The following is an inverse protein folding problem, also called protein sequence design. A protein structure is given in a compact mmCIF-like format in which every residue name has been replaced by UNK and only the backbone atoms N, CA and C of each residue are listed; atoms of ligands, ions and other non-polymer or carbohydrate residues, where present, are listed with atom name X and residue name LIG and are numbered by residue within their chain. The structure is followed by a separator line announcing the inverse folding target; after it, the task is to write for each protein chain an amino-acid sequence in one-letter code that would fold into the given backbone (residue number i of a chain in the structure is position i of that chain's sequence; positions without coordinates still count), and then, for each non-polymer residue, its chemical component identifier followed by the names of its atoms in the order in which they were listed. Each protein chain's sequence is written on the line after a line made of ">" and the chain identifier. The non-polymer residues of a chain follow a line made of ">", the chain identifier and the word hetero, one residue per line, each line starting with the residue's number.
data_IF_054010204954
#
_entry.id   IF_054010204954
#
_cell.length_a   1.000
_cell.length_b   1.000
_cell.length_c   1.000
_cell.angle_alpha   90.00
_cell.angle_beta   90.00
_cell.angle_gamma   90.00
#
_symmetry.space_group_name_H-M   'P 1'
#
loop_
_entity.id
_entity.type
_entity.pdbx_description
1 polymer ?
#
# COMPACT_ATOMS: atom_id res chain seq x y z
N UNK A 1 54.38 6.90 8.75
CA UNK A 1 53.62 6.29 9.61
C UNK A 1 53.47 6.88 10.94
N UNK A 2 52.64 7.54 11.17
CA UNK A 2 52.11 7.68 13.02
C UNK A 2 50.20 8.35 13.11
N UNK A 3 49.70 7.43 13.40
CA UNK A 3 48.39 8.18 13.35
C UNK A 3 48.74 9.24 14.52
N UNK A 4 47.02 10.43 14.37
CA UNK A 4 46.96 11.04 15.13
C UNK A 4 44.99 10.96 15.13
N UNK A 5 44.85 10.73 16.65
CA UNK A 5 43.05 10.01 16.51
C UNK A 5 42.91 10.97 16.74
N UNK A 6 41.20 11.31 16.54
CA UNK A 6 40.11 12.30 17.63
C UNK A 6 40.31 13.66 17.51
N UNK A 7 39.09 13.78 17.39
CA UNK A 7 38.26 14.95 18.15
C UNK A 7 37.04 15.49 17.62
N UNK A 8 36.18 15.38 17.44
CA UNK A 8 34.74 15.87 17.55
C UNK A 8 34.60 17.18 16.52
N UNK A 9 33.47 16.70 15.18
CA UNK A 9 32.22 17.78 15.00
C UNK A 9 31.13 17.02 14.36
N UNK A 10 30.35 16.69 14.77
CA UNK A 10 28.52 17.16 14.60
C UNK A 10 28.65 17.51 13.03
N UNK A 11 27.88 17.00 11.94
CA UNK A 11 27.25 18.09 11.38
C UNK A 11 26.00 16.74 10.61
N UNK A 12 24.79 16.61 11.36
CA UNK A 12 23.67 16.19 10.27
C UNK A 12 23.95 14.97 8.90
N UNK A 13 23.74 14.28 9.43
CA UNK A 13 22.96 13.23 8.34
C UNK A 13 21.69 12.98 9.23
N UNK A 14 21.35 13.88 9.04
CA UNK A 14 19.79 14.11 8.92
C UNK A 14 19.01 13.40 7.24
N UNK A 15 19.28 12.44 6.84
CA UNK A 15 18.95 11.46 5.99
C UNK A 15 17.37 12.03 5.69
N UNK A 16 17.77 13.34 4.92
CA UNK A 16 15.87 13.46 4.67
C UNK A 16 15.66 12.85 3.26
N UNK A 17 15.46 11.27 3.67
CA UNK A 17 14.49 10.75 2.98
C UNK A 17 13.46 11.31 2.68
N UNK A 18 13.39 12.38 1.54
CA UNK A 18 12.14 13.55 0.70
C UNK A 18 12.01 11.41 0.50
N UNK A 19 10.99 10.66 1.14
CA UNK A 19 10.23 9.81 0.71
C UNK A 19 9.35 10.89 -0.09
N UNK A 20 9.95 10.26 -1.64
CA UNK A 20 8.80 10.48 -2.88
C UNK A 20 7.21 9.74 -2.41
N UNK A 21 6.83 10.53 -1.66
CA UNK A 21 5.62 10.33 -1.60
C UNK A 21 4.81 9.98 -2.59
N UNK A 22 4.68 8.81 -3.03
CA UNK A 22 3.95 8.45 -4.50
C UNK A 22 2.80 8.45 -3.87
N UNK A 23 1.88 9.33 -4.87
CA UNK A 23 0.81 9.63 -5.10
C UNK A 23 -0.29 8.37 -5.07
N UNK A 24 -0.76 7.86 -3.75
CA UNK A 24 -1.08 6.88 -3.31
C UNK A 24 -2.79 7.18 -3.41
N UNK A 25 -3.07 8.44 -3.15
CA UNK A 25 -4.62 8.69 -2.78
C UNK A 25 -5.70 8.99 -3.65
N UNK A 26 -6.48 8.90 -4.32
CA UNK A 26 -7.20 8.86 -5.17
C UNK A 26 -7.75 7.44 -5.39
N UNK A 27 -8.37 7.82 -6.47
CA UNK A 27 -9.52 6.85 -7.07
C UNK A 27 -8.68 5.30 -7.97
N UNK A 28 -8.91 3.97 -8.15
CA UNK A 28 -7.70 2.95 -8.60
C UNK A 28 -8.89 1.64 -8.93
N UNK A 29 -8.54 1.57 -10.05
CA UNK A 29 -9.32 0.35 -10.41
C UNK A 29 -8.65 -1.14 -10.98
N UNK A 30 -9.18 -2.17 -11.16
CA UNK A 30 -8.74 -3.39 -11.53
C UNK A 30 -9.66 -4.67 -11.44
N UNK A 31 -8.91 -5.91 -11.25
CA UNK A 31 -9.56 -6.75 -10.90
C UNK A 31 -8.60 -8.13 -10.65
N UNK A 32 -8.89 -8.67 -9.81
CA UNK A 32 -9.13 -9.83 -8.48
C UNK A 32 -9.30 -11.19 -9.23
N UNK A 33 -7.84 -11.99 -9.68
CA UNK A 33 -8.57 -13.57 -10.14
C UNK A 33 -8.62 -14.25 -9.22
N UNK A 34 -9.47 -14.63 -8.28
CA UNK A 34 -9.74 -15.46 -7.13
C UNK A 34 -9.03 -17.15 -7.34
N UNK A 35 -8.57 -17.76 -6.31
CA UNK A 35 -8.33 -18.45 -6.46
C UNK A 35 -8.89 -19.76 -7.26
N UNK A 36 -10.26 -19.88 -7.31
CA UNK A 36 -11.18 -20.59 -7.81
C UNK A 36 -11.30 -19.83 -9.48
N UNK A 37 -10.68 -19.16 -9.71
CA UNK A 37 -10.91 -18.38 -11.12
C UNK A 37 -11.63 -17.72 -11.46
N UNK A 38 -12.08 -16.61 -10.45
CA UNK A 38 -13.29 -15.84 -10.73
C UNK A 38 -12.24 -14.63 -11.30
N UNK A 39 -12.72 -13.73 -11.69
CA UNK A 39 -12.50 -12.11 -11.91
C UNK A 39 -13.48 -11.64 -11.44
N UNK A 40 -13.15 -10.58 -10.27
CA UNK A 40 -14.05 -9.16 -9.29
C UNK A 40 -13.21 -8.25 -9.46
N UNK A 41 -13.85 -7.45 -10.39
CA UNK A 41 -13.64 -5.73 -10.77
C UNK A 41 -13.83 -5.66 -8.89
N UNK A 42 -12.71 -4.48 -8.87
CA UNK A 42 -12.56 -3.45 -7.87
C UNK A 42 -11.64 -2.28 -8.23
N UNK A 43 -12.38 -1.45 -6.99
CA UNK A 43 -12.11 -0.46 -7.10
C UNK A 43 -11.63 0.34 -5.51
N UNK A 44 -10.46 0.71 -5.34
CA UNK A 44 -10.18 1.90 -4.13
C UNK A 44 -10.27 3.31 -4.20
N UNK A 45 -10.89 3.76 -3.19
CA UNK A 45 -10.62 5.29 -3.02
C UNK A 45 -9.64 5.56 -1.94
N UNK A 46 -8.37 6.21 -2.39
CA UNK A 46 -7.81 5.56 -0.97
C UNK A 46 -7.47 7.18 -0.74
N UNK A 47 -7.12 7.58 1.04
CA UNK A 47 -6.82 8.92 1.20
C UNK A 47 -5.99 8.44 2.14
N UNK A 48 -4.94 9.59 2.29
CA UNK A 48 -3.26 9.75 2.84
C UNK A 48 -3.42 10.78 3.47
N UNK A 49 -3.11 10.30 4.77
CA UNK A 49 -2.59 11.58 6.06
C UNK A 49 -1.27 10.97 6.76
N UNK A 50 -0.59 11.84 6.26
CA UNK A 50 1.08 11.28 6.43
C UNK A 50 1.41 9.89 6.14
N UNK A 51 1.62 8.92 7.11
CA UNK A 51 1.70 7.16 6.99
C UNK A 51 0.20 6.78 7.18
N UNK A 52 -0.61 7.44 7.30
CA UNK A 52 -1.97 6.40 7.32
C UNK A 52 -2.63 6.94 6.17
N UNK A 53 -2.97 5.37 5.97
CA UNK A 53 -4.15 5.00 4.67
C UNK A 53 -5.26 4.81 5.24
N UNK A 54 -6.61 5.35 4.26
CA UNK A 54 -7.82 5.17 4.80
C UNK A 54 -8.33 5.13 3.25
N UNK A 55 -9.74 4.60 3.34
CA UNK A 55 -10.57 4.72 2.01
C UNK A 55 -11.29 3.88 2.16
N UNK A 56 -12.18 3.35 0.98
CA UNK A 56 -13.37 2.83 0.84
C UNK A 56 -12.67 1.74 -0.09
N UNK A 57 -12.83 -0.09 -0.17
CA UNK A 57 -12.58 -0.99 -1.32
C UNK A 57 -14.07 -1.23 -1.81
N UNK A 58 -14.32 -1.19 -2.85
CA UNK A 58 -15.68 -1.68 -3.81
C UNK A 58 -15.29 -2.27 -4.64
N UNK A 59 -16.74 -3.64 -4.45
CA UNK A 59 -16.73 -4.59 -5.42
C UNK A 59 -17.89 -5.14 -5.70
N UNK A 60 -18.52 -5.39 -6.48
CA UNK A 60 -19.83 -6.36 -6.93
C UNK A 60 -20.55 -6.92 -5.89
N UNK A 61 -19.85 -7.42 -4.94
CA UNK A 61 -20.54 -7.57 -3.64
C UNK A 61 -20.42 -6.82 -2.73
N UNK A 62 -20.53 -5.47 -2.60
CA UNK A 62 -20.30 -4.06 -1.59
C UNK A 62 -19.08 -3.31 -1.54
N UNK A 63 -19.27 -2.43 -1.07
CA UNK A 63 -18.58 -1.28 -0.92
C UNK A 63 -18.13 -1.67 1.45
N UNK A 64 -16.92 -1.73 1.21
CA UNK A 64 -16.06 -2.03 2.54
C UNK A 64 -14.86 -0.69 2.82
N UNK A 65 -14.89 -0.34 4.32
CA UNK A 65 -13.99 0.67 4.53
C UNK A 65 -12.40 -0.08 4.61
N UNK A 66 -11.26 0.60 4.75
CA UNK A 66 -10.17 0.20 4.28
C UNK A 66 -9.82 0.28 6.01
N UNK A 67 -9.50 -1.00 6.68
CA UNK A 67 -9.06 -0.71 8.03
C UNK A 67 -7.22 -1.04 8.07
N UNK A 68 -6.70 -0.48 9.39
CA UNK A 68 -5.71 -0.35 9.67
C UNK A 68 -4.30 -0.51 8.70
N UNK A 69 -4.76 1.06 7.36
CA UNK A 69 -3.94 1.33 6.64
C UNK A 69 -2.85 2.25 7.09
N UNK A 70 -1.43 1.55 6.58
CA UNK A 70 -0.08 2.38 6.83
C UNK A 70 0.45 2.13 5.50
N UNK A 71 1.66 3.19 5.40
CA UNK A 71 2.23 3.88 4.23
C UNK A 71 3.53 3.73 4.80
N UNK A 72 5.13 2.96 3.88
CA UNK A 72 5.71 2.91 4.38
C UNK A 72 6.83 2.99 3.02
N UNK A 73 7.49 4.24 2.90
CA UNK A 73 8.21 4.40 1.72
C UNK A 73 7.29 4.22 0.81
N UNK A 74 8.32 3.23 -0.43
CA UNK A 74 7.11 2.39 -1.80
C UNK A 74 6.28 1.70 -1.52
N UNK A 75 6.03 1.29 0.03
CA UNK A 75 5.02 -0.01 0.59
C UNK A 75 3.37 0.83 1.29
N UNK A 76 2.75 -0.15 0.72
CA UNK A 76 1.58 0.49 2.01
C UNK A 76 1.17 -1.06 2.40
N UNK A 77 0.09 -1.13 3.49
CA UNK A 77 -0.53 -2.44 4.21
C UNK A 77 -1.64 -2.19 4.45
N UNK A 78 -3.18 -2.45 4.45
CA UNK A 78 -4.02 -2.09 5.10
C UNK A 78 -5.13 -3.95 4.85
N UNK A 79 -6.34 -3.56 5.18
CA UNK A 79 -7.28 -4.49 5.42
C UNK A 79 -8.69 -4.51 5.33
N UNK A 80 -9.87 -5.09 4.66
CA UNK A 80 -10.52 -5.09 4.45
C UNK A 80 -11.37 -6.11 5.31
N UNK A 81 -12.45 -6.12 5.84
CA UNK A 81 -13.11 -6.82 6.97
C UNK A 81 -14.52 -6.88 6.32
N UNK A 82 -14.87 -8.58 5.56
CA UNK A 82 -16.05 -8.73 5.14
C UNK A 82 -16.53 -10.17 5.70
N UNK A 83 -17.95 -9.82 6.10
CA UNK A 83 -18.75 -11.13 6.61
C UNK A 83 -17.99 -11.60 8.03
N UNK A 84 -17.23 -10.81 8.82
CA UNK A 84 -16.41 -11.12 10.15
C UNK A 84 -14.85 -11.84 9.84
N UNK A 85 -14.44 -11.45 8.61
CA UNK A 85 -13.19 -12.28 7.72
C UNK A 85 -12.32 -10.88 7.54
N UNK A 86 -11.15 -11.06 7.96
CA UNK A 86 -10.06 -9.87 7.69
C UNK A 86 -9.16 -10.30 6.32
N UNK A 87 -9.36 -9.73 5.61
CA UNK A 87 -8.35 -9.65 4.40
C UNK A 87 -7.36 -8.81 4.20
N UNK A 88 -6.40 -9.47 4.56
CA UNK A 88 -5.31 -8.50 4.54
C UNK A 88 -4.51 -8.16 3.35
N UNK A 89 -4.23 -6.79 2.95
CA UNK A 89 -3.99 -6.09 1.54
C UNK A 89 -2.19 -6.05 2.05
N UNK A 90 -1.17 -5.71 1.18
CA UNK A 90 0.01 -5.32 1.19
C UNK A 90 0.05 -5.06 -0.18
N UNK A 91 0.90 -4.18 -0.57
CA UNK A 91 1.25 -3.36 -2.02
C UNK A 91 2.45 -2.63 -1.64
N UNK A 92 2.78 -2.35 -3.06
CA UNK A 92 3.84 -1.33 -3.72
C UNK A 92 3.43 -0.21 -4.44
N UNK A 93 4.21 1.00 -4.73
CA UNK A 93 3.74 2.08 -5.22
C UNK A 93 4.21 1.84 -6.92
N UNK A 94 3.81 2.66 -7.97
CA UNK A 94 5.19 2.35 -9.16
C UNK A 94 4.35 3.69 -9.42
N UNK A 95 5.22 4.06 -10.69
CA UNK A 95 4.35 5.57 -11.20
C UNK A 95 3.00 5.57 -12.13
N UNK A 96 2.88 4.81 -12.58
CA UNK A 96 1.11 4.43 -12.69
C UNK A 96 0.22 3.68 -12.28
N UNK A 97 0.51 2.91 -11.44
CA UNK A 97 0.38 1.33 -11.05
C UNK A 97 0.63 1.18 -9.06
N UNK A 98 -0.57 0.24 -8.89
CA UNK A 98 -0.42 -0.17 -7.33
C UNK A 98 0.05 -1.76 -8.18
N UNK A 99 0.59 -2.36 -7.34
CA UNK A 99 0.94 -3.79 -7.31
C UNK A 99 0.39 -4.37 -5.47
N UNK A 100 -0.28 -5.18 -5.85
CA UNK A 100 -0.99 -5.54 -4.72
C UNK A 100 -0.74 -7.09 -4.65
N UNK A 101 -0.81 -7.86 -3.44
CA UNK A 101 -1.24 -8.96 -2.73
C UNK A 101 -2.38 -9.14 -1.98
N UNK A 102 -4.01 -9.60 -1.94
CA UNK A 102 -4.71 -9.99 -1.39
C UNK A 102 -4.65 -11.38 -0.85
N UNK A 103 -4.85 -11.78 0.89
CA UNK A 103 -4.61 -12.40 1.19
C UNK A 103 -5.84 -13.10 1.50
N UNK A 104 -6.49 -14.67 1.25
CA UNK A 104 -7.18 -14.99 0.83
C UNK A 104 -7.27 -16.48 2.29
N UNK A 105 -6.69 -16.17 2.89
CA UNK A 105 -7.03 -17.27 4.06
C UNK A 105 -5.81 -17.63 4.13
N UNK A 106 -4.65 -17.35 3.90
CA UNK A 106 -2.87 -18.13 3.59
C UNK A 106 -2.54 -17.90 2.27
N UNK A 107 -3.47 -17.98 1.30
CA UNK A 107 -3.26 -18.16 0.06
C UNK A 107 -3.18 -16.62 -0.63
N UNK A 108 -1.89 -16.05 -1.07
CA UNK A 108 -1.76 -14.25 -1.36
C UNK A 108 -2.42 -14.40 -3.20
N UNK A 109 -3.08 -13.94 -3.30
CA UNK A 109 -3.01 -13.26 -4.78
C UNK A 109 -2.67 -12.03 -5.05
N UNK A 110 -1.87 -12.21 -6.47
CA UNK A 110 -0.88 -10.71 -6.99
C UNK A 110 -2.47 -9.92 -7.52
N UNK A 111 -2.31 -8.91 -7.79
CA UNK A 111 -3.17 -7.77 -8.66
C UNK A 111 -2.34 -6.47 -8.78
N UNK A 112 -2.96 -5.66 -10.26
CA UNK A 112 -2.60 -4.72 -10.20
C UNK A 112 -3.82 -3.63 -10.49
N UNK A 113 -3.55 -2.47 -10.05
CA UNK A 113 -4.92 -1.44 -10.27
C UNK A 113 -3.94 -0.13 -10.73
N UNK A 114 -4.68 0.08 -11.32
CA UNK A 114 -4.04 1.50 -11.91
C UNK A 114 -4.87 2.66 -11.61
N UNK A 115 -4.42 4.01 -11.52
CA UNK A 115 -4.82 4.85 -11.16
C UNK A 115 -6.31 5.63 -12.40
N UNK A 116 -7.61 5.61 -11.81
CA UNK A 116 -8.53 5.89 -12.89
C UNK A 116 -7.95 7.56 -13.12
N UNK A 117 -8.84 8.00 -14.66
CA UNK A 117 -8.44 8.80 -15.41
C UNK A 117 -9.18 9.78 -14.76
#
# INVERSE_FOLDING_TARGET
>A
MKKFFTTTALLCCFMVCFAVMADIAGKWSGTIVTPDGQDIPVSYNFKVDGEKLTGTADSPQGSVSIDDGKITGDQFSFKVSVSGNDYPHTGKVYADSLAMDLDFGGQKVHFIVKKDK
#
